data_IF_568817419450
#
_entry.id   IF_568817419450
#
_cell.length_a   1.000
_cell.length_b   1.000
_cell.length_c   1.000
_cell.angle_alpha   90.00
_cell.angle_beta   90.00
_cell.angle_gamma   90.00
#
_symmetry.space_group_name_H-M   'P 1'
#
loop_
_entity.id
_entity.type
_entity.pdbx_description
1 polymer ?
#
# COMPACT_ATOMS: atom_id res chain seq x y z
N UNK A 1 -7.02 5.72 -6.36
CA UNK A 1 -5.89 5.28 -4.93
C UNK A 1 -7.63 4.14 -4.08
N UNK A 2 -7.14 3.48 -3.27
CA UNK A 2 -8.46 2.61 -2.49
C UNK A 2 -8.89 3.91 -1.47
N UNK A 3 -9.95 3.44 -0.76
CA UNK A 3 -10.00 4.38 0.01
C UNK A 3 -9.33 4.55 1.20
N UNK A 4 -8.88 3.06 1.77
CA UNK A 4 -7.87 2.71 2.92
C UNK A 4 -6.77 2.88 2.48
N UNK A 5 -6.19 3.44 1.27
CA UNK A 5 -4.64 4.00 1.03
C UNK A 5 -4.68 6.16 1.76
N UNK A 6 -6.27 6.35 1.29
CA UNK A 6 -6.35 7.76 2.03
C UNK A 6 -6.33 8.16 3.28
N UNK A 7 -6.87 6.81 3.97
CA UNK A 7 -7.03 7.37 5.25
C UNK A 7 -4.98 7.11 6.11
N UNK A 8 -4.60 6.08 5.36
CA UNK A 8 -3.32 5.95 6.11
C UNK A 8 -2.07 6.97 5.61
N UNK A 9 -2.10 7.61 4.27
CA UNK A 9 -2.11 8.86 3.80
C UNK A 9 -2.24 10.37 4.50
N UNK A 10 -3.78 10.54 4.95
CA UNK A 10 -4.00 11.15 6.06
C UNK A 10 -3.04 11.12 7.36
N UNK A 11 -3.26 10.08 8.12
CA UNK A 11 -1.76 9.57 9.47
C UNK A 11 -0.99 10.23 9.36
N UNK A 12 -0.48 9.55 8.07
CA UNK A 12 1.09 9.64 7.95
C UNK A 12 1.44 11.66 7.60
N UNK A 13 0.16 12.12 6.75
CA UNK A 13 0.67 13.34 6.66
C UNK A 13 0.41 14.53 7.72
N UNK A 14 -0.34 13.72 8.58
CA UNK A 14 -0.31 14.36 9.78
C UNK A 14 0.32 14.25 11.21
N UNK A 15 1.16 13.30 11.10
CA UNK A 15 2.19 12.99 11.46
C UNK A 15 3.55 13.66 11.57
N UNK A 16 3.73 13.48 9.74
CA UNK A 16 4.97 14.54 9.24
C UNK A 16 4.79 15.94 9.48
N UNK A 17 3.54 16.69 9.34
CA UNK A 17 3.45 18.31 9.62
C UNK A 17 2.36 18.28 10.32
N UNK A 18 2.78 19.43 11.51
CA UNK A 18 2.18 19.96 12.16
C UNK A 18 1.13 21.55 11.66
N UNK A 19 1.51 22.05 10.69
CA UNK A 19 0.53 22.90 10.52
C UNK A 19 -0.43 22.09 9.03
N UNK A 20 -1.58 22.93 9.44
CA UNK A 20 -3.02 22.78 8.19
C UNK A 20 -2.65 22.62 7.07
N UNK A 21 -2.43 23.85 6.40
CA UNK A 21 -1.77 24.31 5.39
C UNK A 21 -0.49 23.07 4.55
N UNK A 22 -0.09 22.56 5.67
CA UNK A 22 1.39 21.79 4.92
C UNK A 22 0.39 20.44 4.59
N UNK A 23 -0.25 20.28 5.75
CA UNK A 23 -0.71 18.47 5.37
C UNK A 23 -1.64 18.19 3.87
N UNK A 24 -2.75 19.81 3.67
CA UNK A 24 -3.35 19.65 2.53
C UNK A 24 -2.80 19.19 1.31
N UNK A 25 -1.14 20.20 1.45
CA UNK A 25 -0.58 20.36 0.31
C UNK A 25 0.14 19.03 -0.03
N UNK A 26 0.87 18.78 0.74
CA UNK A 26 1.69 17.69 0.20
C UNK A 26 0.47 16.20 0.08
N UNK A 27 -0.37 15.88 0.74
CA UNK A 27 -1.20 15.11 0.23
C UNK A 27 -1.52 15.93 -1.12
N UNK A 28 -2.48 16.60 -1.69
CA UNK A 28 -2.18 17.24 -3.41
C UNK A 28 -0.97 16.97 -3.91
N UNK A 29 -0.09 17.37 -3.60
CA UNK A 29 1.05 17.48 -4.66
C UNK A 29 1.49 15.46 -4.50
N UNK A 30 0.95 14.88 -3.44
CA UNK A 30 1.39 13.48 -3.55
C UNK A 30 0.18 12.95 -4.67
N UNK A 31 -0.81 13.01 -4.85
CA UNK A 31 -2.03 12.98 -5.64
C UNK A 31 -1.58 13.19 -7.14
N UNK A 32 -0.92 13.94 -7.26
CA UNK A 32 -0.34 14.84 -8.49
C UNK A 32 0.49 13.86 -8.75
N UNK A 33 1.54 13.74 -8.10
CA UNK A 33 2.51 13.16 -8.45
C UNK A 33 2.26 11.41 -8.68
N UNK A 34 1.07 11.24 -8.14
CA UNK A 34 0.56 9.35 -8.91
C UNK A 34 -0.40 9.46 -9.68
N UNK A 35 -0.92 10.55 -10.91
CA UNK A 35 -1.29 11.09 -11.85
C UNK A 35 -0.21 11.10 -12.55
N UNK A 36 0.63 11.51 -12.83
CA UNK A 36 1.95 12.24 -13.38
C UNK A 36 2.57 10.99 -13.55
N UNK A 37 2.62 9.87 -12.26
CA UNK A 37 3.79 8.38 -12.84
C UNK A 37 2.65 7.96 -13.08
N UNK A 38 1.74 7.72 -13.02
CA UNK A 38 0.86 6.87 -14.19
C UNK A 38 0.49 7.29 -15.23
N UNK A 39 0.83 8.66 -15.75
CA UNK A 39 0.66 8.73 -17.17
C UNK A 39 1.87 8.34 -18.02
N UNK A 40 3.26 9.06 -17.04
CA UNK A 40 4.71 8.25 -17.55
C UNK A 40 4.64 6.70 -17.40
N UNK A 41 4.15 5.94 -16.69
CA UNK A 41 3.90 4.89 -16.75
C UNK A 41 3.72 3.80 -18.06
N UNK A 42 2.38 4.41 -18.54
CA UNK A 42 1.31 3.77 -19.15
C UNK A 42 2.03 4.09 -20.40
N UNK A 43 2.96 5.33 -20.94
CA UNK A 43 3.47 5.97 -22.19
C UNK A 43 4.33 5.01 -22.00
N UNK A 44 5.49 4.54 -21.45
CA UNK A 44 6.49 3.67 -21.27
C UNK A 44 6.08 2.17 -21.22
N UNK A 45 4.70 1.77 -20.74
CA UNK A 45 4.62 0.49 -20.91
C UNK A 45 3.96 0.03 -22.74
N UNK A 46 3.19 1.29 -23.47
CA UNK A 46 2.65 1.64 -24.63
C UNK A 46 3.86 1.61 -25.53
N UNK A 47 4.45 1.99 -25.47
CA UNK A 47 5.83 2.08 -26.22
C UNK A 47 6.78 1.09 -26.32
N UNK A 48 7.38 1.00 -24.86
CA UNK A 48 8.67 -0.58 -24.93
C UNK A 48 8.04 -1.91 -24.99
N UNK A 49 7.01 -1.91 -24.01
CA UNK A 49 6.37 -3.25 -23.64
C UNK A 49 5.35 -3.76 -24.64
N UNK A 50 4.18 -2.99 -25.13
CA UNK A 50 3.02 -3.72 -25.40
C UNK A 50 3.50 -3.08 -27.11
N UNK A 51 4.35 -2.65 -27.52
CA UNK A 51 4.23 -1.61 -28.56
C UNK A 51 2.95 -2.03 -29.76
N UNK A 52 1.72 -1.37 -28.88
CA UNK A 52 0.42 -0.88 -29.17
C UNK A 52 0.51 -0.07 -29.92
N UNK A 53 0.14 -0.84 -32.18
CA UNK A 53 -0.01 0.03 -32.91
C UNK A 53 -1.52 0.66 -32.76
N UNK A 54 -2.37 -0.32 -32.95
CA UNK A 54 -3.54 -0.31 -33.12
C UNK A 54 -4.74 0.67 -31.77
N UNK A 55 -5.28 1.58 -31.95
CA UNK A 55 -6.21 2.10 -30.89
C UNK A 55 -7.16 1.49 -30.98
N UNK A 56 -7.56 0.79 -30.02
CA UNK A 56 -8.75 -0.35 -29.98
C UNK A 56 -9.94 1.04 -30.22
N UNK A 57 -11.31 0.23 -31.30
CA UNK A 57 -11.99 0.73 -31.37
C UNK A 57 -13.23 0.77 -30.44
N UNK A 58 -13.75 1.89 -29.89
CA UNK A 58 -13.85 1.81 -28.26
C UNK A 58 -15.39 1.85 -29.31
N UNK A 59 -15.87 1.05 -30.13
CA UNK A 59 -17.11 0.83 -30.34
C UNK A 59 -18.15 0.92 -28.81
N UNK A 60 -18.46 1.86 -28.35
CA UNK A 60 -19.11 2.10 -27.02
C UNK A 60 -20.67 2.27 -27.75
N UNK A 61 -21.52 1.26 -28.04
CA UNK A 61 -22.78 1.18 -28.30
C UNK A 61 -23.20 1.18 -26.71
N UNK A 62 -24.06 1.88 -26.96
CA UNK A 62 -24.73 2.49 -25.55
C UNK A 62 -25.89 1.57 -25.31
N UNK A 63 -26.43 0.59 -24.84
CA UNK A 63 -27.54 -0.24 -24.82
C UNK A 63 -28.33 0.78 -23.89
N UNK A 64 -29.84 0.22 -24.74
CA UNK A 64 -30.44 0.95 -23.93
C UNK A 64 -30.71 1.28 -22.63
N UNK A 65 -30.56 2.16 -21.79
CA UNK A 65 -30.42 2.42 -20.30
C UNK A 65 -32.18 2.44 -19.53
N UNK A 66 -32.04 0.89 -19.21
CA UNK A 66 -33.28 0.87 -18.37
C UNK A 66 -33.48 1.30 -17.03
N UNK A 67 -34.44 1.94 -16.42
CA UNK A 67 -34.66 2.20 -14.84
C UNK A 67 -34.77 0.97 -14.41
N UNK A 68 -33.77 0.90 -13.16
CA UNK A 68 -33.49 -0.15 -12.28
C UNK A 68 -34.73 -0.73 -11.52
N UNK A 69 -35.20 -1.77 -11.11
CA UNK A 69 -36.15 -1.60 -9.99
C UNK A 69 -35.49 -1.90 -8.57
N UNK A 70 -35.85 -1.17 -7.88
CA UNK A 70 -35.11 -1.58 -6.27
C UNK A 70 -34.87 -2.61 -5.79
N UNK A 71 -35.95 -3.67 -5.94
CA UNK A 71 -36.00 -5.23 -6.19
C UNK A 71 -34.98 -5.70 -6.23
N UNK A 72 -34.63 -5.35 -7.46
CA UNK A 72 -33.37 -6.41 -8.53
C UNK A 72 -31.99 -5.33 -8.10
N UNK A 73 -31.69 -4.51 -7.53
CA UNK A 73 -30.63 -3.66 -7.21
C UNK A 73 -30.30 -4.13 -6.34
N UNK A 74 -31.61 -4.24 -4.67
CA UNK A 74 -31.36 -4.74 -3.85
C UNK A 74 -30.46 -6.37 -3.54
N UNK A 75 -31.07 -7.34 -4.63
CA UNK A 75 -30.60 -8.66 -4.42
C UNK A 75 -29.43 -8.75 -5.48
N UNK A 76 -28.94 -7.68 -6.30
CA UNK A 76 -27.97 -7.82 -7.01
C UNK A 76 -26.93 -7.32 -6.18
N UNK A 77 -27.31 -6.26 -5.14
CA UNK A 77 -26.01 -5.67 -4.33
C UNK A 77 -25.65 -6.49 -3.29
N UNK A 78 -26.39 -7.23 -2.80
CA UNK A 78 -26.55 -8.27 -1.67
C UNK A 78 -26.31 -9.80 -2.48
N UNK A 79 -26.15 -10.17 -3.36
CA UNK A 79 -25.59 -11.49 -3.80
C UNK A 79 -24.28 -11.33 -4.22
N UNK A 80 -23.49 -10.01 -4.73
CA UNK A 80 -22.43 -9.30 -5.08
C UNK A 80 -21.38 -8.98 -3.63
N UNK A 81 -22.04 -8.26 -3.05
CA UNK A 81 -21.60 -8.29 -1.75
C UNK A 81 -21.12 -9.28 -1.15
N UNK A 82 -21.74 -10.11 -0.90
CA UNK A 82 -21.69 -11.70 -0.23
C UNK A 82 -20.55 -12.57 -0.98
N UNK A 83 -20.49 -12.54 -2.43
CA UNK A 83 -19.44 -12.70 -2.99
C UNK A 83 -18.43 -12.77 -3.22
N UNK A 84 -17.88 -11.08 -2.91
CA UNK A 84 -17.01 -10.38 -2.72
C UNK A 84 -16.36 -10.57 -1.15
N UNK A 85 -17.77 -10.74 0.01
CA UNK A 85 -17.10 -10.96 1.22
C UNK A 85 -16.95 -12.24 1.61
N UNK A 86 -17.13 -13.51 1.18
CA UNK A 86 -16.66 -14.79 1.12
C UNK A 86 -15.03 -14.95 0.23
N UNK A 87 -14.90 -14.47 -0.76
CA UNK A 87 -13.88 -14.23 -1.34
C UNK A 87 -12.50 -13.61 -1.10
N UNK A 88 -12.77 -12.31 -0.40
CA UNK A 88 -11.76 -11.33 0.21
C UNK A 88 -11.55 -12.19 1.87
N UNK A 89 -12.37 -12.83 2.53
CA UNK A 89 -12.66 -12.95 3.96
C UNK A 89 -11.89 -14.16 3.84
N UNK A 90 -12.07 -14.91 2.49
CA UNK A 90 -11.44 -15.96 3.19
C UNK A 90 -9.66 -16.40 2.96
N UNK A 91 -8.90 -14.90 2.06
CA UNK A 91 -7.79 -14.61 2.13
C UNK A 91 -7.15 -13.98 2.91
N UNK A 92 -7.93 -13.16 3.91
CA UNK A 92 -7.91 -12.12 4.67
C UNK A 92 -7.67 -12.60 5.81
N UNK A 93 -8.45 -13.30 6.20
CA UNK A 93 -9.08 -14.17 7.40
C UNK A 93 -7.21 -15.25 8.06
N UNK A 94 -7.25 -16.06 7.10
CA UNK A 94 -5.91 -16.47 7.65
C UNK A 94 -4.44 -15.71 7.10
N UNK A 95 -4.79 -15.01 6.22
CA UNK A 95 -3.28 -14.01 6.42
C UNK A 95 -2.98 -13.33 7.83
N UNK A 96 -4.50 -12.76 8.42
CA UNK A 96 -4.24 -12.20 9.31
C UNK A 96 -3.57 -12.81 10.76
N UNK A 97 -4.50 -14.33 10.48
CA UNK A 97 -3.90 -15.37 11.65
C UNK A 97 -2.35 -15.36 11.72
N UNK A 98 -2.34 -15.78 10.33
CA UNK A 98 -0.53 -15.89 10.02
C UNK A 98 0.66 -15.00 10.52
N UNK A 99 -0.04 -13.46 10.61
CA UNK A 99 0.64 -12.48 10.63
C UNK A 99 0.74 -12.37 12.29
N UNK A 100 -0.46 -12.28 12.99
CA UNK A 100 -0.64 -12.48 14.26
C UNK A 100 0.31 -13.49 15.01
N UNK A 101 0.45 -14.48 14.29
CA UNK A 101 1.40 -15.61 14.67
C UNK A 101 2.98 -15.13 14.87
N UNK A 102 3.43 -14.27 13.56
CA UNK A 102 4.38 -14.12 13.21
C UNK A 102 5.00 -12.87 14.22
N UNK A 103 4.01 -12.03 14.85
CA UNK A 103 4.15 -11.12 15.75
C UNK A 103 4.75 -11.78 17.25
N UNK A 104 3.90 -12.48 17.37
CA UNK A 104 3.94 -13.34 18.68
C UNK A 104 4.84 -14.30 18.83
N UNK A 105 5.22 -15.14 17.91
CA UNK A 105 6.60 -16.36 17.96
C UNK A 105 7.87 -15.90 17.96
N UNK A 106 8.80 -15.94 18.55
CA UNK A 106 9.89 -15.97 18.07
C UNK A 106 10.37 -17.09 18.17
N UNK A 107 11.94 -16.99 18.26
CA UNK A 107 12.91 -18.40 17.75
C UNK A 107 12.86 -19.65 18.75
N UNK A 108 12.79 -18.68 20.15
CA UNK A 108 12.89 -19.76 21.23
C UNK A 108 11.17 -19.90 21.82
N UNK A 109 10.08 -19.40 21.22
CA UNK A 109 8.93 -19.27 21.85
C UNK A 109 7.64 -18.58 21.71
N UNK A 110 7.18 -18.47 22.61
CA UNK A 110 6.39 -17.34 22.72
C UNK A 110 6.72 -16.03 23.20
N UNK A 111 6.76 -14.88 22.83
CA UNK A 111 7.75 -13.89 23.14
C UNK A 111 6.33 -12.48 23.84
N UNK A 112 6.44 -12.00 24.59
CA UNK A 112 6.08 -10.91 25.14
C UNK A 112 6.80 -9.40 24.48
N UNK A 113 8.25 -9.87 23.78
CA UNK A 113 8.63 -8.57 23.68
C UNK A 113 8.51 -8.52 21.58
N UNK A 114 8.05 -7.46 20.70
CA UNK A 114 7.92 -7.96 19.70
C UNK A 114 9.51 -7.45 18.99
N UNK A 115 10.47 -7.50 19.80
CA UNK A 115 11.69 -7.27 19.01
C UNK A 115 12.52 -8.46 18.81
N UNK A 116 11.83 -9.26 19.24
CA UNK A 116 12.43 -11.04 19.43
C UNK A 116 11.33 -11.92 18.45
N UNK A 117 10.81 -11.31 17.87
CA UNK A 117 9.75 -12.12 16.93
C UNK A 117 9.89 -12.21 15.41
N UNK A 118 9.73 -13.73 14.99
CA UNK A 118 9.89 -14.07 13.95
C UNK A 118 9.98 -12.64 12.81
N UNK A 119 8.63 -11.75 13.30
CA UNK A 119 8.38 -10.41 12.21
C UNK A 119 9.12 -9.53 12.44
N UNK A 120 9.89 -9.31 13.59
CA UNK A 120 11.13 -8.35 13.83
C UNK A 120 12.44 -9.08 13.04
N UNK A 121 12.38 -10.58 12.62
CA UNK A 121 13.74 -11.19 11.74
C UNK A 121 13.28 -10.42 10.59
N UNK A 122 12.30 -10.66 10.38
CA UNK A 122 12.02 -10.36 8.76
C UNK A 122 12.04 -9.09 8.50
N UNK A 123 11.47 -7.84 9.62
CA UNK A 123 11.38 -6.56 9.26
C UNK A 123 12.93 -6.40 9.05
N UNK A 124 14.33 -6.60 10.24
CA UNK A 124 15.47 -6.28 9.64
C UNK A 124 15.71 -6.47 8.44
N UNK A 125 15.77 -7.91 8.24
CA UNK A 125 15.72 -8.33 6.81
C UNK A 125 16.03 -7.02 6.05
N UNK A 126 14.57 -7.00 5.39
CA UNK A 126 13.61 -6.16 4.80
C UNK A 126 14.28 -4.40 5.08
N UNK A 127 14.49 -3.97 6.43
CA UNK A 127 15.16 -2.81 6.87
C UNK A 127 16.77 -2.43 6.20
N UNK A 128 17.53 -3.77 5.55
CA UNK A 128 18.71 -3.74 5.24
C UNK A 128 18.09 -2.57 3.69
N UNK A 129 17.57 -3.29 2.67
CA UNK A 129 16.66 -2.94 1.50
C UNK A 129 16.27 -2.08 2.05
N UNK A 130 15.26 -1.29 2.84
CA UNK A 130 14.31 0.30 2.90
C UNK A 130 15.40 1.31 3.67
N UNK A 131 16.58 0.78 3.79
CA UNK A 131 17.74 1.51 4.57
C UNK A 131 17.71 2.90 4.03
N UNK A 132 18.42 2.71 2.39
CA UNK A 132 18.57 3.86 1.92
C UNK A 132 17.85 5.41 1.28
N UNK A 133 16.47 4.38 1.63
CA UNK A 133 15.52 5.67 1.54
C UNK A 133 14.98 5.67 3.12
N UNK A 134 15.72 5.69 4.19
CA UNK A 134 15.64 6.27 5.49
C UNK A 134 14.71 5.37 6.18
N UNK A 135 14.34 4.43 6.22
CA UNK A 135 13.56 3.21 6.89
C UNK A 135 14.30 2.23 7.26
N UNK A 136 15.20 2.72 8.27
CA UNK A 136 16.18 1.93 8.62
C UNK A 136 15.70 1.14 10.20
N UNK A 137 14.44 1.85 10.62
CA UNK A 137 13.70 0.83 11.76
C UNK A 137 12.88 -0.35 10.80
N UNK A 138 12.90 -1.54 11.86
CA UNK A 138 12.73 -2.63 11.59
C UNK A 138 11.00 -2.41 11.37
N UNK A 139 10.44 -1.93 12.42
CA UNK A 139 9.09 -1.39 12.57
C UNK A 139 8.40 -1.13 11.80
N UNK A 140 9.38 -0.06 10.57
CA UNK A 140 8.50 0.37 9.29
C UNK A 140 8.39 -0.37 8.41
N UNK A 141 10.00 -1.43 8.36
CA UNK A 141 9.81 -2.46 7.27
C UNK A 141 8.55 -3.48 7.43
N UNK A 142 8.28 -4.07 8.82
CA UNK A 142 7.55 -4.98 9.39
C UNK A 142 5.94 -4.22 8.73
N UNK A 143 5.31 -2.80 9.28
CA UNK A 143 4.27 -2.26 8.78
C UNK A 143 4.14 -1.88 7.25
N UNK A 144 5.27 -2.12 6.27
CA UNK A 144 5.41 -2.11 5.17
C UNK A 144 4.67 -3.14 4.37
N UNK A 145 5.18 -4.32 5.31
CA UNK A 145 4.87 -5.97 5.16
C UNK A 145 3.01 -6.31 4.96
N UNK A 146 2.37 -5.75 6.57
CA UNK A 146 1.47 -5.49 6.85
C UNK A 146 0.41 -4.99 5.95
N UNK A 147 1.07 -3.79 5.27
CA UNK A 147 0.29 -3.10 4.98
C UNK A 147 0.46 -4.03 3.23
N UNK A 148 0.94 -4.47 2.73
CA UNK A 148 0.80 -5.17 1.61
C UNK A 148 -0.06 -6.61 1.72
N UNK A 149 -0.69 -7.05 3.03
CA UNK A 149 -1.08 -7.83 3.34
C UNK A 149 -3.24 -6.88 3.31
N UNK A 150 -2.88 -5.99 3.73
CA UNK A 150 -3.91 -4.79 3.75
C UNK A 150 -3.30 -3.13 3.99
N UNK A 151 -3.42 -2.81 3.56
CA UNK A 151 -3.72 -1.50 3.49
C UNK A 151 -3.08 -0.23 4.90
N UNK A 152 -4.73 -0.59 5.51
CA UNK A 152 -4.69 0.09 7.11
C UNK A 152 -3.68 -0.87 8.34
N UNK A 153 -3.51 -2.06 7.63
CA UNK A 153 -2.41 -2.86 8.29
C UNK A 153 -1.09 -2.38 8.97
N UNK A 154 -0.65 -1.08 8.54
CA UNK A 154 0.41 -0.22 8.04
C UNK A 154 -0.31 0.57 9.54
N UNK A 155 -0.67 1.38 9.86
CA UNK A 155 -1.21 1.98 11.08
C UNK A 155 -1.73 1.16 12.47
N UNK A 156 -2.83 -0.04 12.33
CA UNK A 156 -2.26 -1.07 12.98
C UNK A 156 -1.36 -1.80 13.98
N UNK A 157 -0.63 -1.93 12.49
CA UNK A 157 0.83 -2.73 12.90
C UNK A 157 2.04 -1.92 13.91
N UNK A 158 2.04 -0.44 13.12
CA UNK A 158 2.70 0.23 13.98
C UNK A 158 2.04 1.03 15.40
N UNK A 159 0.61 1.24 15.71
CA UNK A 159 0.00 0.90 16.40
C UNK A 159 -0.08 -0.35 17.69
N UNK A 160 0.30 -1.42 17.56
CA UNK A 160 0.58 -2.45 17.96
C UNK A 160 1.72 -2.54 18.56
N UNK A 161 3.00 -2.57 17.97
CA UNK A 161 4.18 -2.61 18.07
C UNK A 161 4.57 -1.84 19.52
N UNK A 162 3.92 -0.23 19.24
CA UNK A 162 4.19 0.85 19.96
C UNK A 162 3.62 0.61 21.17
N UNK A 163 2.30 0.10 21.08
CA UNK A 163 1.58 0.37 22.03
C UNK A 163 0.86 1.40 22.50
N UNK A 164 1.04 2.30 21.47
CA UNK A 164 0.14 3.49 21.61
C UNK A 164 -1.28 3.59 20.76
N UNK A 165 -2.25 3.98 21.38
CA UNK A 165 -3.56 4.08 20.30
C UNK A 165 -3.75 5.00 19.35
N UNK A 166 -3.29 6.16 19.46
CA UNK A 166 -2.83 7.36 18.55
C UNK A 166 -1.82 7.07 17.60
N UNK A 167 -2.73 6.72 16.20
CA UNK A 167 -1.69 6.43 15.04
C UNK A 167 -0.15 8.08 14.76
N UNK A 168 -0.72 8.78 15.15
CA UNK A 168 0.43 10.05 14.89
C UNK A 168 1.32 10.36 16.11
N UNK A 169 1.04 9.64 17.22
CA UNK A 169 2.17 9.76 18.40
C UNK A 169 3.03 8.47 18.18
N UNK A 170 2.26 7.05 17.68
CA UNK A 170 2.81 5.93 17.51
C UNK A 170 3.89 6.28 16.58
N UNK A 171 3.56 6.80 15.24
CA UNK A 171 4.14 6.87 13.78
C UNK A 171 5.35 8.00 14.45
N UNK A 172 5.53 9.04 14.85
CA UNK A 172 6.44 9.55 15.51
C UNK A 172 7.30 9.52 16.31
N UNK A 173 6.78 8.29 17.17
CA UNK A 173 7.69 7.63 18.05
C UNK A 173 9.45 7.04 17.68
N UNK A 174 8.70 6.56 16.60
CA UNK A 174 9.57 5.63 15.62
C UNK A 174 10.16 6.26 14.34
N UNK A 175 9.68 7.47 13.76
CA UNK A 175 10.09 7.84 12.09
C UNK A 175 9.91 9.01 12.57
N UNK A 176 11.26 9.74 12.11
CA UNK A 176 11.90 11.34 11.46
C UNK A 176 10.86 12.23 10.42
N UNK A 177 10.32 13.32 10.49
CA UNK A 177 9.47 13.90 9.05
C UNK A 177 10.24 13.74 7.77
N UNK A 178 11.31 13.66 7.57
CA UNK A 178 11.50 13.17 6.19
C UNK A 178 11.69 11.44 5.67
N UNK A 179 11.32 10.61 6.64
CA UNK A 179 10.77 9.34 6.56
C UNK A 179 9.73 8.97 7.13
N UNK A 180 8.96 9.92 7.08
CA UNK A 180 7.53 9.60 7.00
C UNK A 180 6.95 10.52 5.95
N UNK A 181 7.83 11.33 5.48
CA UNK A 181 7.84 11.17 3.80
C UNK A 181 7.78 10.22 2.76
N UNK A 182 9.02 9.63 3.34
CA UNK A 182 9.21 8.42 2.08
C UNK A 182 8.27 7.49 2.32
N UNK A 183 8.09 6.53 3.56
CA UNK A 183 6.82 5.93 4.01
C UNK A 183 5.64 6.59 3.09
N UNK A 184 5.12 7.45 3.44
CA UNK A 184 4.12 8.46 2.32
C UNK A 184 4.06 7.68 0.92
N UNK A 185 5.28 8.23 0.30
CA UNK A 185 5.49 7.98 -0.69
C UNK A 185 5.87 6.40 -1.21
N UNK A 186 6.22 5.70 -0.71
CA UNK A 186 6.13 4.02 -0.79
C UNK A 186 4.86 3.67 -0.50
N UNK A 187 3.88 3.87 0.43
CA UNK A 187 2.82 3.26 0.29
C UNK A 187 1.59 3.82 -0.27
N UNK A 188 2.31 5.19 -1.04
CA UNK A 188 1.48 5.43 -2.34
C UNK A 188 1.85 4.60 -3.71
N UNK A 189 3.25 3.97 -3.96
CA UNK A 189 3.19 3.44 -5.29
C UNK A 189 3.99 2.19 -5.35
N UNK A 190 4.19 1.56 -3.69
CA UNK A 190 4.24 0.17 -3.68
C UNK A 190 2.69 -1.02 -4.25
N UNK A 191 3.24 -2.12 -4.16
CA UNK A 191 2.40 -3.32 -4.83
C UNK A 191 1.20 -3.56 -4.09
N UNK A 192 0.20 -3.90 -5.00
CA UNK A 192 -1.23 -3.73 -4.75
C UNK A 192 -1.47 -4.87 -3.97
N UNK A 193 -2.45 -4.53 -3.16
CA UNK A 193 -2.73 -5.43 -2.11
C UNK A 193 -3.03 -6.98 -2.43
N UNK A 194 -2.80 -7.49 -1.98
CA UNK A 194 -3.11 -9.23 -1.70
C UNK A 194 -4.19 -9.32 -2.34
N UNK A 195 -5.60 -9.46 -2.16
CA UNK A 195 -6.85 -8.69 -2.66
C UNK A 195 -6.89 -8.43 -4.68
N UNK A 196 -5.98 -6.97 -4.96
CA UNK A 196 -5.82 -6.66 -6.55
C UNK A 196 -4.92 -7.44 -7.02
N UNK A 197 -4.08 -7.89 -6.61
CA UNK A 197 -3.32 -8.97 -7.23
C UNK A 197 -3.83 -10.58 -7.42
N UNK A 198 -4.49 -10.72 -6.67
CA UNK A 198 -5.59 -11.99 -6.54
C UNK A 198 -6.34 -11.93 -7.87
N UNK A 199 -6.82 -10.43 -7.97
CA UNK A 199 -7.54 -10.28 -8.92
C UNK A 199 -6.59 -10.37 -10.30
N UNK A 200 -5.56 -9.77 -10.50
CA UNK A 200 -4.96 -9.32 -11.33
C UNK A 200 -4.04 -11.03 -11.97
N UNK A 201 -3.99 -11.87 -11.07
CA UNK A 201 -3.91 -13.04 -11.53
C UNK A 201 -5.16 -13.64 -12.33
N UNK A 202 -6.14 -13.81 -12.05
CA UNK A 202 -7.28 -14.45 -12.87
C UNK A 202 -7.05 -13.51 -14.32
N UNK A 203 -7.14 -12.44 -14.22
CA UNK A 203 -7.51 -11.85 -15.28
C UNK A 203 -5.87 -12.13 -16.27
N UNK A 204 -5.16 -11.78 -16.44
CA UNK A 204 -3.71 -12.29 -16.58
C UNK A 204 -3.58 -13.48 -16.84
N UNK A 205 -4.05 -14.70 -16.20
CA UNK A 205 -3.71 -16.06 -16.24
C UNK A 205 -2.22 -16.54 -15.99
N UNK A 206 -1.33 -15.85 -15.65
CA UNK A 206 -0.33 -15.81 -15.93
C UNK A 206 0.97 -15.55 -14.65
N UNK A 207 0.94 -16.13 -13.98
CA UNK A 207 1.93 -15.28 -12.87
C UNK A 207 2.95 -14.66 -12.48
N UNK A 208 4.05 -15.17 -13.91
CA UNK A 208 5.25 -14.62 -15.11
C UNK A 208 4.97 -12.83 -14.63
N UNK A 209 3.84 -12.64 -15.62
CA UNK A 209 3.72 -11.17 -15.54
C UNK A 209 3.12 -10.71 -14.50
N UNK A 210 2.27 -11.30 -13.71
CA UNK A 210 2.00 -10.69 -12.42
C UNK A 210 3.32 -10.18 -11.52
N UNK A 211 4.55 -10.80 -11.55
CA UNK A 211 5.58 -10.66 -11.05
C UNK A 211 6.39 -9.85 -11.51
N UNK A 212 6.45 -9.16 -12.89
CA UNK A 212 6.83 -8.43 -13.41
C UNK A 212 6.40 -6.97 -13.37
N UNK A 213 4.77 -7.01 -13.69
CA UNK A 213 4.43 -5.27 -12.74
C UNK A 213 4.41 -5.15 -11.65
N UNK A 214 4.56 -6.54 -10.55
CA UNK A 214 4.63 -5.97 -9.25
C UNK A 214 6.12 -5.70 -8.73
N UNK A 215 7.31 -6.08 -9.79
CA UNK A 215 8.41 -6.00 -9.82
C UNK A 215 8.71 -4.21 -10.18
N UNK A 216 7.97 -4.07 -11.17
CA UNK A 216 8.24 -3.14 -11.83
C UNK A 216 7.10 -1.69 -10.69
N UNK A 217 6.61 -2.15 -10.52
CA UNK A 217 5.90 -1.45 -9.48
C UNK A 217 6.71 -0.55 -8.16
N UNK A 218 6.95 -2.08 -7.57
CA UNK A 218 8.33 -1.90 -6.60
C UNK A 218 9.77 -1.36 -6.73
N UNK A 219 10.33 -1.14 -8.02
CA UNK A 219 11.19 -0.77 -8.40
C UNK A 219 11.10 1.30 -8.67
N UNK A 220 9.57 1.43 -9.39
CA UNK A 220 9.37 2.80 -9.13
C UNK A 220 8.78 3.24 -7.64
N UNK A 221 8.62 2.18 -6.66
CA UNK A 221 7.71 3.07 -5.61
C UNK A 221 9.75 3.44 -4.60
N UNK A 222 10.20 2.23 -5.29
CA UNK A 222 11.73 2.39 -4.21
C UNK A 222 12.65 3.67 -4.93
N UNK A 223 12.47 3.85 -5.95
CA UNK A 223 13.28 5.28 -6.84
C UNK A 223 12.63 6.75 -6.37
N UNK A 224 11.28 6.60 -6.58
CA UNK A 224 10.74 8.11 -6.10
C UNK A 224 10.65 8.16 -4.50
N UNK A 225 10.77 6.84 -3.33
CA UNK A 225 10.51 7.21 -1.98
C UNK A 225 12.63 7.45 -1.79
N UNK A 226 13.57 7.07 -2.84
CA UNK A 226 14.79 7.19 -2.60
C UNK A 226 14.69 9.33 -2.99
N UNK A 227 14.43 9.29 -3.73
CA UNK A 227 14.16 10.78 -4.31
C UNK A 227 13.55 11.64 -3.26
N UNK A 228 12.68 11.31 -2.52
CA UNK A 228 11.60 12.27 -1.96
C UNK A 228 12.61 12.12 -0.67
N UNK A 229 12.87 10.81 0.13
CA UNK A 229 14.13 11.10 1.20
C UNK A 229 14.86 12.19 1.34
N UNK A 230 15.87 11.53 -0.04
CA UNK A 230 16.83 12.60 0.27
C UNK A 230 16.77 14.21 0.13
N UNK A 231 15.89 14.40 -1.25
CA UNK A 231 15.04 15.76 -1.15
C UNK A 231 14.48 16.83 -0.11
N UNK A 232 13.94 15.81 0.96
CA UNK A 232 13.44 15.96 2.15
C UNK A 232 14.71 16.05 2.66
N UNK A 233 15.61 15.58 3.72
CA UNK A 233 15.96 15.33 4.01
C UNK A 233 17.35 16.54 4.11
N UNK A 234 17.57 17.31 2.80
CA UNK A 234 18.45 18.35 2.36
C UNK A 234 17.23 19.56 2.77
N UNK A 235 16.05 19.89 2.94
CA UNK A 235 15.69 21.00 3.05
C UNK A 235 15.11 20.89 4.83
N UNK A 236 15.78 20.21 5.84
CA UNK A 236 15.54 20.18 6.76
C UNK A 236 16.87 20.56 7.64
N UNK A 237 17.68 20.05 6.99
CA UNK A 237 19.07 20.76 7.39
C UNK A 237 19.23 22.39 7.66
#
# INVERSE_FOLDING_TARGET
>A
PCQARLVVLLALSSAAFSSPLAKSSFLMLLYFLSVLVFLISTKIMQVYVLKVRWKPELLLEIPPYHVPSLRVIWWYTRVNTMHFLRKAGAIIFPMVIAFWFLLHIGPSGYTTDYSNSIGAIMGRYISLITSPIGLSDWRASLALLSGFLAKEGVLGTINTITGLEDPVAAIRSILGPAEIVSLSVVMNFYLPCVATAAVLLKELRSARYLLIIIAYELLVAYLLAFVSYYVFSLFLH
#
